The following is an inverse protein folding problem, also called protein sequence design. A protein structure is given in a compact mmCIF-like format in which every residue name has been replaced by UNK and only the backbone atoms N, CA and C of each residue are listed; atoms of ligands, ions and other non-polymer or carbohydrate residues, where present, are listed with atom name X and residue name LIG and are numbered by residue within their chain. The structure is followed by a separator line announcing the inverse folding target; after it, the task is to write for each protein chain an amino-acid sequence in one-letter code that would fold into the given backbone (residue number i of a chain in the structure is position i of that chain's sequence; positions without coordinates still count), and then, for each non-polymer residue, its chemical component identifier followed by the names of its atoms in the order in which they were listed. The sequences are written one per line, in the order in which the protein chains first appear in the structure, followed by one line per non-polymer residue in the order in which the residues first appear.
data_IF_465374412846
#
_entry.id   IF_465374412846
#
_cell.length_a   1.000
_cell.length_b   1.000
_cell.length_c   1.000
_cell.angle_alpha   90.00
_cell.angle_beta   90.00
_cell.angle_gamma   90.00
#
_symmetry.space_group_name_H-M   'P 1'
#
loop_
_entity.id
_entity.type
_entity.pdbx_description
1 polymer ?
#
# COMPACT_ATOMS: atom_id res chain seq x y z
N UNK A 1 -12.15 27.63 14.71
CA UNK A 1 -11.92 26.90 13.04
C UNK A 1 -11.82 25.32 13.80
N UNK A 2 -10.80 24.97 13.87
CA UNK A 2 -10.27 23.24 14.19
C UNK A 2 -10.89 22.85 15.19
N UNK A 3 -11.38 23.53 16.59
CA UNK A 3 -12.05 22.58 17.13
C UNK A 3 -13.42 23.04 17.04
N UNK A 4 -13.87 23.76 15.88
CA UNK A 4 -15.27 23.37 15.46
C UNK A 4 -15.68 22.34 14.31
N UNK A 5 -14.50 22.05 13.64
CA UNK A 5 -14.14 20.85 12.18
C UNK A 5 -14.28 19.65 13.38
N UNK A 6 -13.24 19.70 14.71
CA UNK A 6 -13.72 18.31 15.50
C UNK A 6 -14.95 18.20 16.31
N UNK A 7 -15.80 19.15 16.64
CA UNK A 7 -17.01 19.21 17.45
C UNK A 7 -18.27 18.55 16.24
N UNK A 8 -17.69 18.46 14.58
CA UNK A 8 -18.68 18.14 13.91
C UNK A 8 -19.75 16.87 14.13
N UNK A 9 -20.51 16.64 14.38
CA UNK A 9 -21.62 15.74 14.90
C UNK A 9 -21.38 14.76 13.80
N UNK A 10 -21.16 14.78 12.29
CA UNK A 10 -21.22 14.21 11.26
C UNK A 10 -19.89 13.63 11.57
N UNK A 11 -18.95 14.16 12.05
CA UNK A 11 -17.13 13.10 12.05
C UNK A 11 -17.44 12.06 12.31
N UNK A 12 -17.22 11.02 11.74
CA UNK A 12 -16.90 9.72 11.41
C UNK A 12 -15.88 9.48 11.33
N UNK A 13 -14.84 9.21 12.78
CA UNK A 13 -13.38 8.34 12.39
C UNK A 13 -13.27 7.31 12.77
N UNK A 14 -13.22 6.24 12.02
CA UNK A 14 -12.56 4.84 11.35
C UNK A 14 -11.23 4.87 12.00
N UNK A 15 -10.55 3.88 13.08
CA UNK A 15 -9.12 3.58 12.78
C UNK A 15 -9.14 2.52 11.45
N UNK A 16 -7.85 2.65 10.41
CA UNK A 16 -7.48 1.86 9.52
C UNK A 16 -6.10 0.98 9.87
N UNK A 17 -6.29 -0.30 9.09
CA UNK A 17 -5.10 -0.96 9.34
C UNK A 17 -3.80 -0.61 8.12
N UNK A 18 -2.78 -0.59 8.59
CA UNK A 18 -1.49 -0.27 7.85
C UNK A 18 -0.40 -1.51 7.93
N UNK A 19 0.04 -1.53 7.23
CA UNK A 19 1.71 -2.38 6.73
C UNK A 19 2.90 -1.79 6.64
N UNK A 20 4.00 -1.84 7.27
CA UNK A 20 5.28 -1.19 6.45
C UNK A 20 6.29 -1.94 6.35
N UNK A 21 6.38 -2.25 5.25
CA UNK A 21 7.57 -3.73 4.94
C UNK A 21 8.78 -2.84 4.03
N UNK A 22 9.64 -3.31 4.70
CA UNK A 22 11.12 -3.33 4.05
C UNK A 22 11.40 -3.99 2.85
N UNK A 23 11.07 -4.37 1.85
CA UNK A 23 11.25 -4.65 0.86
C UNK A 23 12.47 -4.79 -0.74
N UNK A 24 13.80 -4.48 -0.31
CA UNK A 24 14.93 -4.20 -1.01
C UNK A 24 14.88 -4.71 -2.11
N UNK A 25 13.93 -6.46 -2.14
CA UNK A 25 14.67 -7.27 -3.21
C UNK A 25 13.26 -6.94 -4.47
N UNK A 26 11.96 -6.00 -4.35
CA UNK A 26 11.50 -6.11 -5.29
C UNK A 26 11.90 -4.81 -5.80
N UNK A 27 12.02 -3.78 -5.10
CA UNK A 27 12.97 -2.70 -5.55
C UNK A 27 14.32 -2.97 -6.87
N UNK A 28 15.04 -3.93 -6.37
CA UNK A 28 15.32 -5.11 -7.55
C UNK A 28 15.17 -5.57 -8.59
N UNK A 29 13.89 -5.58 -8.94
CA UNK A 29 13.36 -6.52 -9.51
C UNK A 29 12.90 -5.29 -10.69
N UNK A 30 13.46 -6.03 -12.06
CA UNK A 30 13.10 -5.16 -13.13
C UNK A 30 11.78 -4.78 -13.76
N UNK A 31 10.93 -5.31 -13.44
CA UNK A 31 9.24 -5.26 -13.78
C UNK A 31 8.37 -4.68 -12.71
N UNK A 32 8.90 -4.62 -11.43
CA UNK A 32 8.45 -3.42 -10.73
C UNK A 32 9.24 -2.46 -10.59
N UNK A 33 10.29 -1.92 -11.07
CA UNK A 33 10.88 -1.03 -11.42
C UNK A 33 10.52 0.05 -12.57
N UNK A 34 10.32 -1.31 -13.36
CA UNK A 34 9.51 -0.40 -14.83
C UNK A 34 8.23 -0.31 -14.38
N UNK A 35 7.48 -0.82 -13.70
CA UNK A 35 5.90 -0.16 -13.36
C UNK A 35 6.18 1.21 -12.52
N UNK A 36 7.25 1.30 -11.59
CA UNK A 36 7.67 2.03 -10.69
C UNK A 36 7.64 3.20 -11.44
N UNK A 37 8.52 3.54 -12.50
CA UNK A 37 8.72 4.63 -13.37
C UNK A 37 7.79 4.89 -14.24
N UNK A 38 6.31 3.90 -14.82
CA UNK A 38 5.73 4.10 -15.91
C UNK A 38 5.48 5.78 -16.12
N UNK A 39 5.37 6.33 -15.45
CA UNK A 39 5.11 8.21 -15.35
C UNK A 39 3.22 8.20 -14.85
N UNK A 40 3.01 6.93 -14.45
CA UNK A 40 1.31 6.73 -13.76
C UNK A 40 1.78 7.59 -12.22
N UNK A 41 1.13 7.94 -11.74
CA UNK A 41 0.71 8.76 -10.28
C UNK A 41 0.73 7.95 -9.84
N UNK A 42 1.69 7.72 -8.74
CA UNK A 42 1.60 6.90 -7.62
C UNK A 42 1.80 7.61 -5.83
N UNK A 43 0.89 7.08 -5.53
CA UNK A 43 1.37 7.25 -3.50
C UNK A 43 2.67 6.94 -3.30
N UNK A 44 4.15 7.93 -3.52
CA UNK A 44 5.31 7.16 -3.50
C UNK A 44 6.18 8.59 -2.93
N UNK A 45 7.44 8.46 -2.66
CA UNK A 45 8.54 9.30 -2.50
C UNK A 45 9.63 9.28 -3.63
N UNK A 46 9.22 8.07 -4.23
CA UNK A 46 10.31 7.61 -6.06
C UNK A 46 10.68 8.95 -6.44
N UNK A 47 10.85 9.55 -6.92
CA UNK A 47 10.99 10.80 -7.93
C UNK A 47 11.62 10.59 -9.38
N UNK A 48 11.96 9.14 -9.86
CA UNK A 48 11.81 8.77 -11.14
C UNK A 48 13.37 7.78 -10.94
N UNK A 49 14.06 6.75 -11.45
CA UNK A 49 15.08 6.25 -12.54
C UNK A 49 15.01 5.65 -11.42
N UNK A 50 16.48 4.94 -11.15
CA UNK A 50 17.07 3.82 -9.90
C UNK A 50 16.58 4.00 -8.79
N UNK A 51 16.02 2.99 -8.34
CA UNK A 51 15.22 3.45 -6.23
C UNK A 51 16.61 3.35 -5.47
N UNK A 52 16.48 4.53 -5.09
CA UNK A 52 17.54 4.81 -3.77
C UNK A 52 16.97 4.06 -2.93
N UNK A 53 17.77 4.29 -1.41
CA UNK A 53 17.61 3.72 -0.17
C UNK A 53 16.08 4.22 0.38
N UNK A 54 15.67 5.33 0.09
CA UNK A 54 14.96 6.60 0.46
C UNK A 54 13.89 6.38 -0.64
N UNK A 55 13.65 5.25 -1.74
CA UNK A 55 12.40 4.95 -2.62
C UNK A 55 11.62 4.10 -1.91
N UNK A 56 10.11 4.68 -1.81
CA UNK A 56 9.15 3.51 -1.34
C UNK A 56 8.02 3.80 -2.20
N UNK A 57 7.07 3.31 -2.40
CA UNK A 57 5.31 3.16 -2.72
C UNK A 57 4.43 2.58 -1.58
N UNK A 58 3.33 3.75 -1.47
CA UNK A 58 2.03 2.86 -0.74
C UNK A 58 1.06 2.67 -1.52
N UNK A 59 0.12 1.60 -1.28
CA UNK A 59 -0.76 0.67 -2.25
C UNK A 59 -1.69 0.49 -1.20
N UNK A 60 -2.99 0.17 -1.98
CA UNK A 60 -4.43 -0.18 -1.03
C UNK A 60 -4.81 -1.35 -0.96
N UNK A 61 -4.80 -2.33 -0.18
CA UNK A 61 -5.38 -3.47 -0.41
C UNK A 61 -6.82 -3.38 -0.34
N UNK A 62 -7.55 -3.90 -0.92
CA UNK A 62 -9.06 -4.08 -0.76
C UNK A 62 -9.59 -4.92 -0.23
N UNK A 63 -9.63 -5.04 1.32
CA UNK A 63 -10.09 -6.19 2.17
C UNK A 63 -11.79 -6.59 1.24
N UNK A 64 -11.95 -8.24 1.50
CA UNK A 64 -13.09 -8.52 0.96
C UNK A 64 -13.49 -8.57 -0.68
N UNK A 65 -12.31 -8.69 -1.23
CA UNK A 65 -12.27 -9.39 -2.22
C UNK A 65 -10.86 -9.33 -2.42
N UNK A 66 -10.61 -10.68 -3.26
CA UNK A 66 -9.38 -11.50 -3.61
C UNK A 66 -8.76 -10.80 -4.92
N UNK A 67 -7.41 -10.55 -4.08
CA UNK A 67 -6.53 -9.71 -5.06
C UNK A 67 -6.66 -8.45 -5.63
N UNK A 68 -7.37 -7.82 -5.11
CA UNK A 68 -7.97 -6.42 -5.38
C UNK A 68 -7.44 -5.06 -4.45
N UNK A 69 -7.29 -3.84 -5.21
CA UNK A 69 -6.89 -2.93 -4.59
C UNK A 69 -6.26 -1.85 -5.55
N UNK A 70 -5.44 -1.13 -5.70
CA UNK A 70 -5.42 0.46 -6.30
C UNK A 70 -4.55 0.38 -7.35
N UNK A 71 -3.63 -0.70 -7.09
CA UNK A 71 -2.78 -0.95 -7.97
C UNK A 71 -2.50 -2.69 -8.60
N UNK A 72 -3.97 -3.42 -8.09
CA UNK A 72 -4.03 -4.61 -8.83
C UNK A 72 -3.98 -4.56 -10.60
N UNK A 73 -3.42 -5.54 -11.17
CA UNK A 73 -3.62 -5.53 -12.60
C UNK A 73 -2.49 -4.66 -13.15
N UNK A 74 -1.92 -3.28 -12.61
CA UNK A 74 -1.01 -2.56 -13.14
C UNK A 74 0.09 -2.65 -12.48
N UNK A 75 0.10 -3.29 -11.45
CA UNK A 75 1.50 -3.95 -10.77
C UNK A 75 2.16 -4.99 -11.19
N UNK A 76 3.44 -5.56 -11.23
CA UNK A 76 3.52 -7.19 -11.45
C UNK A 76 2.95 -8.00 -10.58
N UNK A 77 2.03 -8.68 -11.10
CA UNK A 77 1.56 -10.08 -10.32
C UNK A 77 2.22 -10.94 -8.99
N UNK A 78 3.34 -10.75 -9.16
CA UNK A 78 3.94 -11.65 -8.51
C UNK A 78 4.81 -10.33 -7.44
N UNK A 79 4.80 -8.69 -7.31
CA UNK A 79 4.63 -8.50 -6.41
C UNK A 79 3.56 -7.66 -5.62
N UNK A 80 2.52 -7.81 -6.68
CA UNK A 80 0.67 -7.78 -6.16
C UNK A 80 0.78 -8.76 -4.90
N UNK A 81 0.76 -10.24 -5.36
CA UNK A 81 1.11 -10.99 -4.63
C UNK A 81 1.54 -11.53 -3.37
N UNK A 82 2.80 -10.87 -3.61
CA UNK A 82 3.55 -10.85 -2.31
C UNK A 82 2.77 -9.79 -1.39
N UNK A 83 2.39 -8.65 -1.55
CA UNK A 83 2.14 -7.56 -0.53
C UNK A 83 0.73 -8.23 -0.26
N UNK A 84 -0.67 -8.89 -1.14
CA UNK A 84 -1.70 -9.51 -0.84
C UNK A 84 -1.12 -10.44 0.41
N UNK A 85 -0.52 -11.45 0.04
CA UNK A 85 -0.40 -12.45 1.54
C UNK A 85 0.07 -11.99 2.46
N UNK A 86 1.08 -10.83 2.52
CA UNK A 86 1.53 -10.27 3.50
C UNK A 86 0.23 -9.53 4.85
N UNK A 87 -0.77 -8.83 3.95
CA UNK A 87 -1.54 -8.69 4.19
C UNK A 87 -2.99 -9.87 4.89
N UNK A 88 -3.29 -10.73 4.03
CA UNK A 88 -3.68 -12.45 4.68
C UNK A 88 -3.13 -13.10 5.61
N UNK A 89 -1.85 -12.67 5.88
CA UNK A 89 -0.87 -13.07 7.12
C UNK A 89 -1.38 -12.65 8.55
N UNK A 90 -1.23 -11.11 8.04
CA UNK A 90 -1.52 -10.02 9.32
C UNK A 90 -2.59 -9.62 10.18
N UNK A 91 -3.64 -9.95 8.80
CA UNK A 91 -5.19 -9.74 9.25
C UNK A 91 -5.89 -10.12 8.44
N UNK A 92 -7.15 -10.08 9.56
CA UNK A 92 -8.34 -10.76 9.14
C UNK A 92 -9.27 -10.53 7.99
N UNK A 93 -8.63 -10.62 6.57
CA UNK A 93 -9.20 -9.62 5.63
C UNK A 93 -10.51 -10.38 5.15
N UNK A 94 -10.46 -11.11 5.53
CA UNK A 94 -12.52 -12.42 5.41
C UNK A 94 -13.31 -11.99 6.56
N UNK A 95 -12.51 -11.73 7.80
CA UNK A 95 -14.01 -11.23 8.58
C UNK A 95 -14.71 -11.05 9.02
N UNK A 96 -15.58 -11.28 9.87
CA UNK A 96 -16.80 -10.80 9.71
C UNK A 96 -17.01 -9.50 10.22
N UNK A 97 -17.31 -8.28 9.24
CA UNK A 97 -17.74 -6.61 9.40
C UNK A 97 -16.10 -6.10 8.28
N UNK A 98 -15.80 -6.63 8.03
CA UNK A 98 -14.98 -6.57 6.82
C UNK A 98 -15.39 -6.20 5.68
N UNK A 99 -15.37 -4.28 5.42
CA UNK A 99 -15.97 -4.23 4.26
C UNK A 99 -15.00 -3.06 3.10
N UNK A 100 -15.32 -2.82 1.81
CA UNK A 100 -14.87 -2.08 1.21
C UNK A 100 -14.17 -0.87 1.77
N UNK A 101 -14.78 -0.44 3.00
CA UNK A 101 -13.73 0.85 3.24
C UNK A 101 -13.07 0.37 4.41
N UNK A 102 -12.22 -0.56 4.50
CA UNK A 102 -11.51 -0.87 5.24
C UNK A 102 -10.21 -1.75 4.84
N UNK A 103 -9.93 -0.48 3.54
CA UNK A 103 -8.55 -0.96 3.09
C UNK A 103 -7.31 -0.73 3.98
N UNK A 104 -6.53 -1.44 3.29
CA UNK A 104 -5.23 -1.53 4.25
C UNK A 104 -4.45 -0.98 3.91
N UNK A 105 -3.15 0.24 4.38
CA UNK A 105 -2.35 0.88 3.53
C UNK A 105 -1.06 -0.27 3.65
N UNK A 106 -0.04 -0.77 2.77
CA UNK A 106 0.77 -1.40 2.58
C UNK A 106 1.80 0.16 2.08
N UNK A 107 2.81 0.25 2.91
CA UNK A 107 3.73 0.93 2.37
C UNK A 107 5.31 0.10 2.11
N UNK A 108 5.39 -0.36 0.90
CA UNK A 108 6.80 -0.85 0.75
C UNK A 108 8.17 0.19 0.54
N UNK A 109 9.23 -0.26 1.61
CA UNK A 109 10.34 0.71 1.46
C UNK A 109 11.13 -0.24 1.16
N UNK A 110 12.58 0.55 0.26
CA UNK A 110 14.10 0.06 0.21
C UNK A 110 15.21 0.68 1.07
N UNK A 111 14.34 0.47 2.12
CA UNK A 111 15.80 0.58 3.42
C UNK A 111 17.02 -0.50 3.26
N UNK A 112 18.44 -0.30 3.06
CA UNK A 112 19.36 -1.03 3.48
C UNK A 112 19.62 -0.72 4.83
N UNK A 113 19.08 -1.91 5.67
CA UNK A 113 19.76 -2.28 6.77
C UNK A 113 21.32 -2.40 7.19
N UNK A 114 21.96 -1.42 8.16
CA UNK A 114 23.34 -0.77 8.20
C UNK A 114 23.54 -2.67 8.88
#
# INVERSE_FOLDING_TARGET
MVIDLLRDPKLKVKRAQSLVVNAPALFKDAAFVAWLNNGQTKFTWHEGGEPTKDSDVVVLVNPASDFDGTEAHEMPDHAWEFIFRLCVENFDIYGPGTGPDDQILVRLTNRQES
#
